data_IF_832816439896
#
_entry.id   IF_832816439896
#
_cell.length_a   1.000
_cell.length_b   1.000
_cell.length_c   1.000
_cell.angle_alpha   90.00
_cell.angle_beta   90.00
_cell.angle_gamma   90.00
#
_symmetry.space_group_name_H-M   'P 1'
#
loop_
_entity.id
_entity.type
_entity.pdbx_description
1 polymer ?
#
# COMPACT_ATOMS: atom_id res chain seq x y z
N UNK A 1 -7.24 -8.22 -14.30
CA UNK A 1 -7.69 -7.53 -12.75
C UNK A 1 -9.02 -7.19 -13.23
N UNK A 2 -9.51 -6.70 -14.39
CA UNK A 2 -11.05 -6.15 -14.50
C UNK A 2 -11.76 -7.60 -14.66
N UNK A 3 -11.54 -8.58 -15.15
CA UNK A 3 -12.30 -9.78 -15.06
C UNK A 3 -12.58 -10.62 -13.59
N UNK A 4 -11.28 -10.23 -12.96
CA UNK A 4 -11.49 -10.74 -10.97
C UNK A 4 -12.31 -10.08 -10.73
N UNK A 5 -12.53 -8.65 -10.65
CA UNK A 5 -12.95 -7.40 -10.08
C UNK A 5 -14.75 -7.72 -10.53
N UNK A 6 -14.89 -8.19 -11.97
CA UNK A 6 -16.42 -7.91 -12.30
C UNK A 6 -16.82 -9.53 -11.54
N UNK A 7 -16.17 -10.56 -11.52
CA UNK A 7 -16.49 -12.14 -11.19
C UNK A 7 -16.79 -11.62 -9.54
N UNK A 8 -15.90 -11.51 -8.26
CA UNK A 8 -15.71 -11.22 -7.64
C UNK A 8 -17.30 -9.94 -7.29
N UNK A 9 -17.61 -8.85 -7.71
CA UNK A 9 -18.87 -8.42 -7.65
C UNK A 9 -19.76 -8.89 -7.98
N UNK A 10 -19.88 -9.82 -8.86
CA UNK A 10 -20.97 -10.58 -9.33
C UNK A 10 -21.31 -11.79 -7.94
N UNK A 11 -19.75 -12.75 -7.42
CA UNK A 11 -20.22 -13.56 -6.64
C UNK A 11 -20.68 -12.68 -4.97
N UNK A 12 -20.16 -11.94 -4.90
CA UNK A 12 -20.98 -10.51 -3.44
C UNK A 12 -22.21 -10.46 -4.01
N UNK A 13 -22.69 -10.29 -4.72
CA UNK A 13 -24.18 -9.59 -4.88
C UNK A 13 -25.13 -11.02 -5.02
N UNK A 14 -24.93 -11.63 -5.51
CA UNK A 14 -25.50 -13.46 -5.42
C UNK A 14 -24.91 -13.90 -4.32
N UNK A 15 -24.39 -13.73 -4.04
CA UNK A 15 -23.91 -14.46 -1.96
C UNK A 15 -23.40 -15.58 -2.01
N UNK A 16 -22.42 -15.87 -3.16
CA UNK A 16 -21.77 -16.96 -3.85
C UNK A 16 -20.52 -17.53 -3.11
N UNK A 17 -20.86 -17.41 -1.70
CA UNK A 17 -19.27 -17.54 -0.49
C UNK A 17 -18.19 -18.56 -1.04
N UNK A 18 -18.49 -19.70 -1.93
CA UNK A 18 -17.18 -20.20 -2.42
C UNK A 18 -16.52 -19.87 -3.51
N UNK A 19 -17.24 -18.29 -4.13
CA UNK A 19 -16.44 -17.41 -5.25
C UNK A 19 -15.71 -16.17 -4.75
N UNK A 20 -17.01 -15.74 -3.79
CA UNK A 20 -16.35 -14.30 -2.98
C UNK A 20 -14.95 -15.00 -2.35
N UNK A 21 -15.10 -16.10 -1.41
CA UNK A 21 -13.70 -16.38 -1.06
C UNK A 21 -12.20 -16.79 -2.03
N UNK A 22 -12.56 -17.54 -2.77
CA UNK A 22 -11.57 -17.61 -4.19
C UNK A 22 -10.97 -16.76 -4.45
N UNK A 23 -12.39 -15.64 -4.92
CA UNK A 23 -12.16 -14.29 -5.58
C UNK A 23 -11.27 -13.87 -4.15
N UNK A 24 -11.43 -13.29 -3.40
CA UNK A 24 -10.67 -12.58 -2.46
C UNK A 24 -8.91 -13.36 -2.54
N UNK A 25 -9.11 -14.75 -2.40
CA UNK A 25 -7.75 -15.37 -2.29
C UNK A 25 -6.54 -14.78 -3.44
N UNK A 26 -7.83 -14.86 -4.60
CA UNK A 26 -6.54 -14.60 -5.90
C UNK A 26 -6.56 -12.81 -6.06
N UNK A 27 -7.52 -12.41 -5.15
CA UNK A 27 -7.32 -10.26 -4.88
C UNK A 27 -6.05 -10.33 -4.27
N UNK A 28 -5.52 -11.39 -3.39
CA UNK A 28 -4.13 -11.19 -2.11
C UNK A 28 -3.25 -11.51 -3.22
N UNK A 29 -3.48 -12.29 -3.69
CA UNK A 29 -1.82 -12.79 -5.03
C UNK A 29 -1.85 -11.19 -5.76
N UNK A 30 -2.91 -10.57 -6.68
CA UNK A 30 -2.21 -10.01 -6.99
C UNK A 30 -1.89 -8.42 -6.44
N UNK A 31 -2.23 -8.26 -4.99
CA UNK A 31 -2.09 -6.63 -4.19
C UNK A 31 -0.87 -6.13 -4.88
N UNK A 32 0.31 -6.76 -4.68
CA UNK A 32 1.29 -6.21 -5.03
C UNK A 32 1.73 -5.66 -6.59
N UNK A 33 0.15 -6.01 -7.70
CA UNK A 33 0.52 -5.44 -9.11
C UNK A 33 -0.56 -4.49 -9.46
N UNK A 34 -1.95 -4.51 -8.61
CA UNK A 34 -2.81 -3.99 -8.48
C UNK A 34 -3.53 -3.29 -7.40
N UNK A 35 -2.62 -2.49 -6.34
CA UNK A 35 -2.84 -2.74 -5.48
C UNK A 35 -4.40 -1.53 -4.67
N UNK A 36 -4.59 -0.19 -5.92
CA UNK A 36 -5.82 0.60 -5.59
C UNK A 36 -7.15 -0.51 -6.31
N UNK A 37 -6.88 -1.41 -7.13
CA UNK A 37 -7.80 -2.05 -7.87
C UNK A 37 -8.43 -2.86 -6.67
N UNK A 38 -7.39 -3.97 -6.03
CA UNK A 38 -7.35 -4.18 -4.73
C UNK A 38 -8.48 -3.67 -3.19
N UNK A 39 -7.68 -2.71 -2.76
CA UNK A 39 -8.24 -1.84 -1.90
C UNK A 39 -9.69 -1.08 -2.09
N UNK A 40 -9.86 -1.02 -3.52
CA UNK A 40 -11.22 -0.42 -3.37
C UNK A 40 -12.17 -1.43 -3.46
N UNK A 41 -12.06 -2.61 -4.13
CA UNK A 41 -12.96 -3.95 -3.97
C UNK A 41 -12.98 -4.47 -2.80
N UNK A 42 -11.83 -4.58 -1.55
CA UNK A 42 -11.76 -4.35 -0.31
C UNK A 42 -12.75 -3.60 0.45
N UNK A 43 -12.49 -1.99 0.54
CA UNK A 43 -13.26 -1.01 0.83
C UNK A 43 -14.44 -1.36 0.64
N UNK A 44 -15.35 -1.79 -0.49
CA UNK A 44 -16.36 -1.43 -0.89
C UNK A 44 -17.22 -2.89 0.07
N UNK A 45 -16.74 -4.16 0.64
CA UNK A 45 -16.83 -5.54 1.14
C UNK A 45 -16.29 -5.66 2.47
N UNK A 46 -15.61 -4.38 3.33
CA UNK A 46 -15.10 -4.63 4.60
C UNK A 46 -14.52 -5.72 4.70
N UNK A 47 -13.58 -5.57 3.81
CA UNK A 47 -12.46 -6.64 3.89
C UNK A 47 -10.94 -6.10 4.72
N UNK A 48 -11.22 -6.28 5.84
CA UNK A 48 -10.29 -5.78 6.74
C UNK A 48 -8.84 -6.58 6.60
N UNK A 49 -8.24 -7.61 6.37
CA UNK A 49 -7.13 -7.66 6.00
C UNK A 49 -6.50 -7.87 4.70
N UNK A 50 -7.70 -7.63 3.67
CA UNK A 50 -6.98 -7.11 1.99
C UNK A 50 -6.86 -5.77 2.31
N UNK A 51 -7.85 -4.78 2.98
CA UNK A 51 -7.11 -3.68 3.07
C UNK A 51 -5.73 -3.36 3.56
N UNK A 52 -5.79 -4.26 4.72
CA UNK A 52 -4.33 -4.10 5.33
C UNK A 52 -2.83 -4.11 4.53
N UNK A 53 -3.59 -5.51 3.56
CA UNK A 53 -2.29 -5.64 2.91
C UNK A 53 -2.23 -4.92 1.79
N UNK A 54 -2.89 -4.11 1.26
CA UNK A 54 -2.80 -3.08 0.34
C UNK A 54 -2.30 -1.96 0.61
N UNK A 55 -2.47 -1.97 2.03
CA UNK A 55 -2.88 -0.05 2.04
C UNK A 55 -0.69 -0.04 2.18
N UNK A 56 -0.06 -0.79 2.66
CA UNK A 56 1.35 -1.23 2.42
C UNK A 56 1.74 -0.84 0.87
N UNK A 57 1.18 -1.11 -0.12
CA UNK A 57 2.02 -1.04 -1.53
C UNK A 57 1.35 0.41 -1.83
N UNK A 58 0.35 1.22 -1.06
CA UNK A 58 -0.26 2.91 -1.62
C UNK A 58 0.07 3.62 -0.78
N UNK A 59 1.29 3.58 0.19
CA UNK A 59 2.00 4.42 0.96
C UNK A 59 2.96 5.38 0.14
N UNK A 60 3.08 4.73 -0.90
CA UNK A 60 3.91 5.45 -1.74
C UNK A 60 3.48 6.05 -2.94
N UNK A 61 2.72 6.10 -2.90
CA UNK A 61 1.03 7.25 -3.94
C UNK A 61 0.91 8.54 -3.70
N UNK A 62 0.87 9.24 -4.23
CA UNK A 62 0.26 10.50 -3.98
C UNK A 62 -0.93 10.41 -3.45
N UNK A 63 -1.37 10.77 -1.74
CA UNK A 63 -2.40 10.37 -0.75
C UNK A 63 -3.65 10.92 -1.41
N UNK A 64 -4.11 12.18 -2.28
CA UNK A 64 -5.09 12.49 -2.87
C UNK A 64 -5.42 11.49 -3.98
N UNK A 65 -5.01 11.21 -4.80
CA UNK A 65 -4.82 10.05 -5.71
C UNK A 65 -5.42 8.53 -5.22
N UNK A 66 -4.89 8.45 -4.04
CA UNK A 66 -5.70 6.88 -3.20
C UNK A 66 -7.09 7.72 -2.68
N UNK A 67 -7.25 8.31 -2.29
CA UNK A 67 -8.45 9.25 -1.39
C UNK A 67 -9.52 9.31 -2.39
N UNK A 68 -9.29 9.90 -3.99
CA UNK A 68 -10.70 9.52 -4.73
C UNK A 68 -10.55 8.59 -5.45
N UNK A 69 -10.03 7.25 -5.13
CA UNK A 69 -10.07 5.79 -5.59
C UNK A 69 -11.13 5.38 -4.43
N UNK A 70 -10.84 5.63 -3.41
CA UNK A 70 -11.44 5.28 -2.07
C UNK A 70 -12.96 5.28 -2.05
N UNK A 71 -14.04 4.69 -1.61
CA UNK A 71 -15.18 5.19 -1.37
C UNK A 71 -15.27 5.81 -0.24
N UNK A 72 -16.24 6.78 -0.34
CA UNK A 72 -16.25 8.16 0.67
C UNK A 72 -15.61 7.58 1.99
N UNK A 73 -16.35 6.66 2.82
CA UNK A 73 -16.58 5.93 4.32
C UNK A 73 -14.38 5.92 4.29
N UNK A 74 -13.79 5.69 3.16
CA UNK A 74 -12.99 5.36 3.43
C UNK A 74 -11.25 6.27 3.34
N UNK A 75 -12.10 7.81 2.60
CA UNK A 75 -11.20 8.71 2.58
C UNK A 75 -10.50 9.17 4.04
N UNK A 76 -11.18 9.36 4.75
CA UNK A 76 -11.04 10.20 6.23
C UNK A 76 -9.81 9.10 6.81
N UNK A 77 -10.06 7.66 7.25
CA UNK A 77 -9.23 6.13 7.66
C UNK A 77 -8.09 6.50 6.73
N UNK A 78 -8.11 6.86 5.38
CA UNK A 78 -6.40 7.04 4.49
C UNK A 78 -5.86 7.76 4.93
N UNK A 79 -6.21 9.13 5.10
CA UNK A 79 -5.68 10.47 5.60
C UNK A 79 -4.83 10.20 6.84
N UNK A 80 -5.84 9.39 7.75
CA UNK A 80 -5.34 9.43 9.32
C UNK A 80 -4.28 8.64 9.43
N UNK A 81 -4.07 7.54 8.34
CA UNK A 81 -3.00 6.50 8.07
C UNK A 81 -2.21 6.72 7.54
N UNK A 82 -2.14 7.96 6.10
CA UNK A 82 -0.88 8.53 5.47
C UNK A 82 -0.26 9.06 6.73
N UNK A 83 -0.61 10.12 7.32
CA UNK A 83 -0.41 11.11 8.52
C UNK A 83 0.47 10.39 9.79
N UNK A 84 -0.11 8.96 10.09
CA UNK A 84 0.44 8.17 10.90
C UNK A 84 2.14 7.52 10.27
N UNK A 85 1.63 6.92 9.23
CA UNK A 85 2.93 6.57 8.41
C UNK A 85 4.09 7.83 8.31
N UNK A 86 3.29 8.59 7.91
CA UNK A 86 4.68 10.16 7.25
C UNK A 86 5.36 9.99 8.95
N UNK A 87 4.61 10.10 10.41
CA UNK A 87 4.95 10.29 11.48
C UNK A 87 6.13 9.50 11.81
N UNK A 88 5.57 8.06 11.46
CA UNK A 88 6.55 7.18 12.06
C UNK A 88 7.49 6.85 10.85
N UNK A 89 7.78 7.18 9.57
CA UNK A 89 8.87 7.08 8.65
C UNK A 89 9.63 8.29 9.19
N UNK A 90 9.24 9.30 9.18
CA UNK A 90 10.36 10.89 9.59
C UNK A 90 11.08 10.43 11.11
N UNK A 91 10.08 10.00 12.41
CA UNK A 91 11.26 9.74 13.24
C UNK A 91 11.84 8.53 13.17
N UNK A 92 11.45 7.19 13.19
CA UNK A 92 12.67 6.62 12.22
C UNK A 92 14.15 6.60 11.65
N UNK A 93 13.62 7.48 10.62
CA UNK A 93 14.41 8.26 9.67
C UNK A 93 15.30 9.52 10.52
N UNK A 94 15.17 10.09 11.47
CA UNK A 94 15.89 10.80 12.47
C UNK A 94 16.88 9.96 12.94
N UNK A 95 16.22 9.43 13.90
CA UNK A 95 16.90 8.23 14.68
C UNK A 95 18.41 7.66 13.52
N UNK A 96 17.73 6.89 12.53
CA UNK A 96 18.53 6.53 12.08
C UNK A 96 19.95 7.57 11.63
N UNK A 97 19.44 8.76 11.17
CA UNK A 97 20.76 9.65 11.26
C UNK A 97 20.93 10.26 12.23
N UNK A 98 20.92 10.27 13.34
CA UNK A 98 21.44 10.60 14.65
C UNK A 98 22.37 9.49 15.36
N UNK A 99 22.19 7.40 14.66
CA UNK A 99 23.12 7.04 15.23
C UNK A 99 24.54 7.04 14.74
N UNK A 100 25.36 7.30 15.83
CA UNK A 100 27.02 7.47 15.61
C UNK A 100 27.22 6.27 14.96
N UNK A 101 27.48 6.72 13.44
CA UNK A 101 28.48 5.60 12.26
C UNK A 101 29.96 4.97 13.10
N UNK A 102 29.40 4.27 14.01
CA UNK A 102 30.77 3.30 14.38
C UNK A 102 31.61 3.06 13.40
N UNK A 103 32.66 4.17 13.22
CA UNK A 103 33.73 3.79 12.15
C UNK A 103 34.85 3.14 12.36
N UNK A 104 34.57 1.78 12.57
CA UNK A 104 35.83 0.64 12.90
C UNK A 104 36.35 0.08 11.00
N UNK A 105 37.18 0.82 10.56
CA UNK A 105 37.85 -0.06 10.39
C UNK A 105 38.14 0.34 8.52
N UNK A 106 38.97 0.91 7.80
CA UNK A 106 39.06 1.26 6.14
C UNK A 106 39.03 -0.18 5.76
N UNK A 107 38.03 -0.15 4.14
CA UNK A 107 38.25 -0.65 3.38
C UNK A 107 37.29 -0.30 2.11
N UNK A 108 37.61 0.47 1.11
CA UNK A 108 36.95 0.22 0.11
C UNK A 108 35.48 -0.01 -0.16
N UNK A 109 34.42 0.73 -0.41
CA UNK A 109 32.98 0.73 -0.92
C UNK A 109 32.14 1.97 -0.88
N UNK A 110 31.81 2.05 -2.30
CA UNK A 110 30.83 3.56 -2.58
C UNK A 110 29.58 3.02 -1.37
N UNK A 111 29.58 4.32 -0.61
CA UNK A 111 28.32 4.58 0.04
C UNK A 111 28.22 6.16 -0.41
N UNK A 112 27.56 5.33 -2.32
CA UNK A 112 26.44 6.42 -2.73
C UNK A 112 25.13 6.81 -1.26
N UNK A 113 25.77 7.66 -0.82
CA UNK A 113 24.34 8.64 -0.35
C UNK A 113 23.83 9.35 -1.58
N UNK A 114 23.11 8.48 -2.34
CA UNK A 114 22.21 9.26 -2.96
C UNK A 114 21.30 8.51 -3.35
N UNK A 115 19.58 8.41 -4.34
CA UNK A 115 19.06 8.03 -4.71
C UNK A 115 18.14 6.77 -4.14
N UNK A 116 17.11 6.49 -3.27
CA UNK A 116 15.89 6.77 -3.99
C UNK A 116 14.72 7.42 -3.52
N UNK A 117 14.51 8.41 -3.34
CA UNK A 117 13.50 9.11 -2.83
C UNK A 117 13.22 10.71 -3.84
N UNK A 118 13.73 10.30 -4.99
CA UNK A 118 13.63 11.34 -6.06
C UNK A 118 13.35 10.46 -7.62
N UNK A 119 12.82 9.58 -7.45
CA UNK A 119 12.72 8.54 -8.29
C UNK A 119 10.82 8.08 -8.30
N UNK A 120 9.96 9.30 -8.09
CA UNK A 120 9.07 9.64 -8.59
C UNK A 120 9.19 10.62 -10.21
N UNK A 121 8.14 10.19 -10.88
CA UNK A 121 7.99 11.65 -12.42
C UNK A 121 8.64 11.27 -13.27
N UNK A 122 9.32 11.13 -13.84
CA UNK A 122 9.90 10.74 -15.16
C UNK A 122 10.84 9.41 -15.78
N UNK A 123 9.92 8.34 -16.26
CA UNK A 123 10.11 7.66 -16.86
C UNK A 123 8.94 6.85 -17.37
#
# INVERSE_FOLDING_TARGET
>A
MDTLAVLAEAAEKYEVFHAMSLCRLQMKTMVSSHPLKVLKHAARHDYLNLIQEAVSYLVCLPTADVAEYLPTGYAIPWVRYRELWDSYFDDNIKRIMELPISSHGPRNGFFTASLQLKYVIHA
#
